data_IF_990519752735
#
_entry.id   IF_990519752735
#
_cell.length_a   1.000
_cell.length_b   1.000
_cell.length_c   1.000
_cell.angle_alpha   90.00
_cell.angle_beta   90.00
_cell.angle_gamma   90.00
#
_symmetry.space_group_name_H-M   'P 1'
#
loop_
_entity.id
_entity.type
_entity.pdbx_description
1 polymer ?
#
# COMPACT_ATOMS: atom_id res chain seq x y z
N UNK A 1 49.56 2.50 -32.60
CA UNK A 1 48.44 2.69 -31.40
C UNK A 1 47.97 1.12 -30.83
N UNK A 2 46.71 0.82 -31.56
CA UNK A 2 46.30 -0.73 -31.75
C UNK A 2 47.30 -1.68 -31.06
N UNK A 3 48.52 -1.75 -31.95
CA UNK A 3 49.70 -2.98 -31.94
C UNK A 3 50.36 -2.83 -30.47
N UNK A 4 50.56 -1.64 -29.64
CA UNK A 4 50.64 -1.29 -28.30
C UNK A 4 49.77 -1.85 -27.53
N UNK A 5 48.27 -1.93 -27.25
CA UNK A 5 47.86 -2.37 -26.61
C UNK A 5 47.15 -3.84 -27.26
N UNK A 6 48.18 -4.31 -27.99
CA UNK A 6 47.43 -5.70 -28.76
C UNK A 6 45.95 -5.96 -28.87
N UNK A 7 45.69 -5.33 -29.60
CA UNK A 7 44.38 -4.92 -30.67
C UNK A 7 44.58 -5.15 -31.71
N UNK A 8 44.04 -6.24 -32.66
CA UNK A 8 43.97 -6.70 -34.17
C UNK A 8 42.92 -5.14 -34.55
N UNK A 9 43.63 -4.38 -36.08
CA UNK A 9 42.68 -3.81 -36.35
C UNK A 9 41.25 -4.48 -37.06
N UNK A 10 41.30 -5.41 -37.40
CA UNK A 10 40.25 -5.93 -37.84
C UNK A 10 38.75 -6.33 -37.10
N UNK A 11 39.60 -6.84 -35.50
CA UNK A 11 38.71 -6.57 -34.30
C UNK A 11 38.41 -5.30 -33.75
N UNK A 12 39.54 -4.11 -33.72
CA UNK A 12 38.79 -3.18 -33.85
C UNK A 12 37.71 -2.52 -34.70
N UNK A 13 37.80 -2.72 -35.45
CA UNK A 13 36.65 -2.23 -36.38
C UNK A 13 35.69 -3.18 -36.63
N UNK A 14 35.48 -4.49 -36.37
CA UNK A 14 34.42 -5.16 -36.09
C UNK A 14 33.88 -4.32 -34.99
N UNK A 15 34.06 -4.16 -33.77
CA UNK A 15 33.97 -3.64 -33.18
C UNK A 15 33.37 -1.99 -32.70
N UNK A 16 33.72 -1.49 -33.66
CA UNK A 16 33.31 -0.06 -34.01
C UNK A 16 32.05 0.21 -35.15
N UNK A 17 31.71 -1.01 -35.85
CA UNK A 17 30.98 -1.35 -36.45
C UNK A 17 29.51 -2.06 -36.07
N UNK A 18 30.00 -2.28 -34.92
CA UNK A 18 29.36 -3.80 -34.99
C UNK A 18 27.35 -2.65 -34.47
N UNK A 19 26.66 -3.52 -35.13
CA UNK A 19 25.45 -2.96 -35.11
C UNK A 19 24.56 -3.47 -33.72
N UNK A 20 23.85 -3.07 -33.06
CA UNK A 20 23.14 -4.07 -31.84
C UNK A 20 22.46 -5.23 -32.05
N UNK A 21 22.87 -6.23 -31.76
CA UNK A 21 21.83 -7.77 -31.66
C UNK A 21 19.92 -7.45 -31.97
N UNK A 22 19.44 -8.03 -32.30
CA UNK A 22 18.09 -8.30 -31.86
C UNK A 22 17.55 -8.13 -30.20
N UNK A 23 18.71 -9.09 -29.58
CA UNK A 23 18.17 -8.84 -28.00
C UNK A 23 18.49 -7.50 -27.09
N UNK A 24 19.87 -6.96 -28.02
CA UNK A 24 19.80 -5.27 -27.22
C UNK A 24 18.74 -4.80 -27.59
N UNK A 25 18.36 -4.09 -28.80
CA UNK A 25 17.33 -3.94 -29.34
C UNK A 25 15.93 -3.94 -28.66
N UNK A 26 15.72 -5.08 -28.47
CA UNK A 26 14.53 -5.81 -27.28
C UNK A 26 14.79 -5.35 -25.61
N UNK A 27 16.03 -5.37 -25.31
CA UNK A 27 16.09 -5.05 -23.87
C UNK A 27 15.84 -3.42 -24.11
N UNK A 28 16.11 -2.22 -24.62
CA UNK A 28 16.09 -1.33 -24.83
C UNK A 28 14.90 -0.94 -24.76
N UNK A 29 13.89 -1.55 -25.58
CA UNK A 29 12.33 -1.19 -25.80
C UNK A 29 11.62 -1.74 -24.47
N UNK A 30 11.92 -3.01 -23.99
CA UNK A 30 11.62 -3.00 -22.87
C UNK A 30 12.15 -2.24 -21.36
N UNK A 31 13.53 -1.89 -21.52
CA UNK A 31 13.68 -0.56 -20.71
C UNK A 31 12.82 0.75 -20.65
N UNK A 32 12.09 1.08 -22.39
CA UNK A 32 11.75 1.96 -22.04
C UNK A 32 10.25 2.36 -21.61
N UNK A 33 9.74 0.48 -22.23
CA UNK A 33 8.73 0.62 -21.41
C UNK A 33 8.35 0.45 -19.81
N UNK A 34 9.54 -0.28 -19.50
CA UNK A 34 9.70 -0.43 -18.02
C UNK A 34 9.42 1.26 -17.40
N UNK A 35 10.42 2.26 -17.48
CA UNK A 35 10.10 3.19 -17.67
C UNK A 35 9.53 4.40 -17.26
N UNK A 36 8.41 3.93 -18.74
CA UNK A 36 7.30 4.76 -18.62
C UNK A 36 6.54 4.31 -17.13
N UNK A 37 5.79 2.98 -17.19
CA UNK A 37 5.06 2.36 -16.44
C UNK A 37 5.03 2.48 -15.37
N UNK A 38 6.85 2.88 -14.92
CA UNK A 38 7.42 3.23 -13.91
C UNK A 38 6.64 4.90 -13.11
N UNK A 39 6.90 5.92 -14.50
CA UNK A 39 6.77 7.01 -13.66
C UNK A 39 5.48 7.51 -13.83
N UNK A 40 4.33 6.56 -14.73
CA UNK A 40 3.08 6.84 -14.92
C UNK A 40 2.03 6.20 -13.09
N UNK A 41 2.87 4.95 -12.77
CA UNK A 41 2.68 4.98 -11.51
C UNK A 41 3.12 5.52 -10.17
N UNK A 42 3.63 6.98 -10.62
CA UNK A 42 4.48 8.16 -9.62
C UNK A 42 5.61 7.31 -8.70
N UNK A 43 6.28 6.67 -9.52
CA UNK A 43 7.69 5.52 -8.86
C UNK A 43 6.97 4.23 -7.95
N UNK A 44 5.24 3.84 -7.98
CA UNK A 44 5.25 3.73 -6.68
C UNK A 44 5.08 1.73 -7.17
N UNK A 45 5.75 1.57 -8.71
CA UNK A 45 5.42 -0.21 -8.84
C UNK A 45 6.87 -0.37 -8.90
N UNK A 46 6.93 -2.13 -8.28
CA UNK A 46 8.05 -2.40 -7.96
C UNK A 46 7.66 -3.59 -9.08
N UNK A 47 9.03 -4.36 -9.73
CA UNK A 47 9.40 -5.35 -10.65
C UNK A 47 7.60 -6.26 -10.73
N UNK A 48 7.09 -6.72 -9.78
CA UNK A 48 6.27 -7.47 -9.82
C UNK A 48 4.59 -6.71 -10.48
N UNK A 49 4.69 -5.18 -10.06
CA UNK A 49 3.15 -4.82 -10.42
C UNK A 49 3.69 -4.38 -12.38
N UNK A 50 5.29 -4.17 -13.04
CA UNK A 50 5.77 -3.78 -13.73
C UNK A 50 5.44 -5.22 -14.33
N UNK A 51 5.72 -6.20 -14.43
CA UNK A 51 5.54 -7.05 -15.08
C UNK A 51 4.15 -7.82 -15.02
N UNK A 52 3.33 -7.19 -14.41
CA UNK A 52 1.97 -7.49 -14.51
C UNK A 52 1.47 -6.50 -16.08
N UNK A 53 2.02 -5.89 -15.82
CA UNK A 53 1.15 -4.49 -16.73
C UNK A 53 2.27 -4.86 -18.21
N UNK A 54 2.85 -5.26 -18.43
CA UNK A 54 3.99 -5.54 -19.08
C UNK A 54 3.35 -6.91 -20.09
N UNK A 55 3.18 -7.58 -19.25
CA UNK A 55 1.73 -9.22 -19.79
C UNK A 55 0.69 -8.52 -20.20
N UNK A 56 0.07 -7.72 -19.83
CA UNK A 56 -1.43 -7.36 -20.03
C UNK A 56 -1.15 -6.54 -21.42
N UNK A 57 -0.05 -5.92 -21.69
CA UNK A 57 0.48 -5.11 -22.87
C UNK A 57 0.60 -6.58 -24.11
N UNK A 58 0.85 -7.24 -23.73
CA UNK A 58 1.15 -8.41 -25.13
C UNK A 58 2.55 -8.97 -24.76
N UNK A 59 3.66 -8.42 -23.35
CA UNK A 59 4.57 -8.67 -23.59
C UNK A 59 5.54 -10.04 -22.56
N UNK A 60 6.06 -11.08 -23.67
CA UNK A 60 6.37 -12.20 -23.07
C UNK A 60 7.59 -11.90 -21.87
N UNK A 61 7.18 -11.66 -20.24
CA UNK A 61 8.74 -11.42 -19.70
C UNK A 61 8.07 -11.32 -18.14
N UNK A 62 9.73 -11.91 -17.70
CA UNK A 62 9.18 -12.70 -16.14
C UNK A 62 9.76 -11.33 -15.30
N UNK A 63 9.26 -11.51 -14.09
CA UNK A 63 9.54 -10.31 -13.17
C UNK A 63 11.10 -10.21 -12.47
N UNK A 64 11.46 -11.57 -12.36
CA UNK A 64 12.90 -11.60 -12.43
C UNK A 64 13.80 -10.54 -13.60
N UNK A 65 13.25 -10.58 -14.69
CA UNK A 65 14.14 -10.15 -15.71
C UNK A 65 13.93 -8.41 -15.23
N UNK A 66 12.47 -7.81 -15.25
CA UNK A 66 11.93 -7.25 -14.81
C UNK A 66 12.58 -6.11 -13.58
N UNK A 67 13.36 -6.87 -12.99
CA UNK A 67 13.82 -6.92 -11.26
C UNK A 67 15.82 -6.26 -12.09
N UNK A 68 16.01 -7.26 -13.25
CA UNK A 68 17.07 -7.18 -13.16
C UNK A 68 17.57 -5.62 -14.21
N UNK A 69 16.24 -5.06 -15.32
CA UNK A 69 16.39 -3.66 -16.00
C UNK A 69 16.15 -2.74 -15.22
N UNK A 70 15.28 -3.05 -14.12
CA UNK A 70 15.18 -2.25 -13.15
C UNK A 70 16.64 -2.03 -12.14
N UNK A 71 17.17 -2.54 -11.85
CA UNK A 71 18.50 -2.10 -11.46
C UNK A 71 19.81 -1.76 -12.04
N UNK A 72 19.48 -2.63 -13.47
CA UNK A 72 20.43 -1.68 -14.36
C UNK A 72 20.20 -0.11 -14.81
N UNK A 73 18.62 0.37 -14.62
CA UNK A 73 18.39 1.53 -14.66
C UNK A 73 18.52 2.34 -13.21
N UNK A 74 18.85 1.58 -12.24
CA UNK A 74 18.87 2.44 -11.07
C UNK A 74 17.60 2.93 -10.42
N UNK A 75 16.70 2.57 -10.68
CA UNK A 75 15.38 2.35 -11.10
C UNK A 75 14.79 1.29 -9.37
N UNK A 76 14.26 2.25 -8.39
CA UNK A 76 13.38 1.53 -7.23
C UNK A 76 12.76 1.87 -6.76
N UNK A 77 11.48 1.07 -6.79
CA UNK A 77 10.27 1.43 -6.22
C UNK A 77 10.14 1.86 -4.72
N UNK A 78 9.42 3.26 -4.78
CA UNK A 78 9.71 3.84 -3.31
C UNK A 78 9.20 2.88 -2.39
N UNK A 79 10.02 2.76 -1.59
CA UNK A 79 9.96 1.38 -0.01
C UNK A 79 9.28 2.71 1.31
N UNK A 80 8.34 2.60 1.33
CA UNK A 80 7.60 2.47 2.68
C UNK A 80 8.52 2.39 3.97
N UNK A 81 8.70 3.33 4.89
CA UNK A 81 9.53 2.55 6.23
C UNK A 81 8.77 1.30 6.62
N UNK A 82 9.22 0.85 7.42
CA UNK A 82 8.97 -0.30 8.67
C UNK A 82 7.94 0.62 9.41
N UNK A 83 7.30 -0.25 9.72
CA UNK A 83 6.23 0.44 10.99
C UNK A 83 7.20 0.81 12.02
N UNK A 84 6.85 1.52 12.84
CA UNK A 84 7.50 1.87 14.39
C UNK A 84 5.68 1.68 15.40
N UNK A 85 6.44 0.55 16.17
CA UNK A 85 5.43 0.40 17.36
C UNK A 85 5.35 1.33 18.18
N UNK A 86 4.12 1.97 18.20
CA UNK A 86 3.66 3.25 19.33
C UNK A 86 2.76 3.05 20.46
N UNK A 87 2.22 1.31 20.38
CA UNK A 87 0.98 0.82 21.31
C UNK A 87 1.72 0.47 22.34
N UNK A 88 1.49 1.14 23.89
CA UNK A 88 2.00 0.78 24.81
C UNK A 88 0.86 0.34 25.91
N UNK A 89 1.72 -1.19 26.39
CA UNK A 89 0.79 -1.89 27.13
C UNK A 89 -0.59 -1.27 28.25
N UNK A 90 -1.59 -1.97 28.28
CA UNK A 90 -2.92 -1.44 28.86
C UNK A 90 -3.25 -2.75 29.40
N UNK A 91 -3.30 -2.91 30.29
CA UNK A 91 -4.35 -3.95 30.88
C UNK A 91 -5.48 -5.19 30.13
N UNK A 92 -6.00 -3.68 29.53
CA UNK A 92 -7.24 -4.48 29.02
C UNK A 92 -7.13 -5.11 27.15
N UNK A 93 -5.42 -5.77 27.03
CA UNK A 93 -5.12 -6.43 25.99
C UNK A 93 -5.82 -7.84 26.00
N UNK A 94 -5.97 -8.55 27.24
CA UNK A 94 -6.80 -9.46 27.33
C UNK A 94 -8.44 -9.74 26.70
N UNK A 95 -8.65 -8.69 26.69
CA UNK A 95 -10.53 -8.71 26.68
C UNK A 95 -10.33 -8.61 25.54
N UNK A 96 -9.95 -7.82 24.11
CA UNK A 96 -10.02 -7.11 22.83
C UNK A 96 -9.54 -8.55 22.09
N UNK A 97 -10.89 -9.30 21.15
CA UNK A 97 -10.18 -10.39 20.70
C UNK A 97 -10.29 -10.04 19.13
N UNK A 98 -8.87 -10.64 18.12
CA UNK A 98 -9.06 -10.48 16.80
C UNK A 98 -10.03 -11.49 16.26
N UNK A 99 -11.04 -10.87 15.83
CA UNK A 99 -12.32 -12.03 14.84
C UNK A 99 -12.03 -11.87 13.62
N UNK A 100 -11.13 -11.25 12.79
CA UNK A 100 -11.24 -10.82 11.56
C UNK A 100 -9.81 -12.18 11.38
N UNK A 101 -9.09 -12.27 12.45
CA UNK A 101 -7.79 -12.98 11.81
C UNK A 101 -7.59 -13.19 10.68
N UNK A 102 -6.80 -12.04 9.69
CA UNK A 102 -6.38 -11.74 8.57
C UNK A 102 -7.13 -12.50 7.63
N UNK A 103 -8.41 -12.68 7.78
CA UNK A 103 -9.98 -13.15 6.69
C UNK A 103 -9.95 -11.67 6.09
N UNK A 104 -9.21 -11.18 5.26
CA UNK A 104 -9.38 -10.08 4.39
C UNK A 104 -10.04 -9.86 3.22
N UNK A 105 -10.78 -11.17 2.84
CA UNK A 105 -11.69 -10.63 1.48
C UNK A 105 -13.19 -11.63 1.98
N UNK A 106 -13.79 -10.67 2.40
CA UNK A 106 -15.20 -11.14 2.54
C UNK A 106 -15.81 -11.50 1.73
N UNK A 107 -17.25 -12.26 1.60
CA UNK A 107 -17.75 -12.91 0.66
C UNK A 107 -18.85 -11.20 -0.01
N UNK A 108 -18.99 -10.21 0.89
CA UNK A 108 -20.39 -9.23 0.59
C UNK A 108 -19.77 -8.48 1.02
N UNK A 109 -20.47 -6.76 0.31
CA UNK A 109 -20.31 -5.82 0.80
C UNK A 109 -20.95 -5.60 2.49
N UNK A 110 -20.21 -4.45 2.94
CA UNK A 110 -20.44 -4.47 4.59
C UNK A 110 -20.36 -5.46 5.77
N UNK A 111 -19.45 -6.91 4.90
CA UNK A 111 -19.28 -7.94 6.19
C UNK A 111 -18.37 -7.55 6.78
N UNK A 112 -17.20 -6.75 6.55
CA UNK A 112 -16.30 -6.45 7.27
C UNK A 112 -15.98 -5.03 7.04
N UNK A 113 -15.42 -4.32 7.93
CA UNK A 113 -15.28 -3.22 7.66
C UNK A 113 -14.05 -2.60 8.63
N UNK A 114 -12.40 -1.89 8.02
CA UNK A 114 -11.45 -1.74 8.84
C UNK A 114 -11.49 0.01 9.20
N UNK A 115 -11.28 0.07 10.12
CA UNK A 115 -11.12 1.63 10.94
C UNK A 115 -9.84 2.16 11.11
N UNK A 116 -9.22 3.24 10.84
CA UNK A 116 -7.74 3.01 10.94
C UNK A 116 -7.32 5.04 11.08
N UNK A 117 -6.47 5.44 11.59
CA UNK A 117 -6.42 6.42 11.51
C UNK A 117 -4.70 7.28 11.74
N UNK A 118 -4.74 7.53 10.33
CA UNK A 118 -3.12 8.03 10.56
C UNK A 118 -3.42 9.90 10.26
N UNK A 119 -2.02 10.23 10.19
CA UNK A 119 -1.72 11.52 10.50
C UNK A 119 -0.91 11.86 9.02
N UNK A 120 -1.29 13.04 8.63
CA UNK A 120 -1.10 14.35 7.39
C UNK A 120 -0.21 15.00 8.32
N UNK A 121 1.28 15.13 7.21
CA UNK A 121 1.88 16.11 7.78
C UNK A 121 1.61 17.65 6.80
N UNK A 122 1.41 19.08 7.18
CA UNK A 122 0.94 19.89 6.77
C UNK A 122 1.50 20.89 6.34
N UNK A 123 1.69 22.16 5.89
CA UNK A 123 2.09 23.65 6.03
C UNK A 123 1.69 24.22 7.90
N UNK A 124 0.73 23.78 7.86
CA UNK A 124 0.27 24.15 9.46
C UNK A 124 0.21 23.01 10.60
N UNK A 125 1.17 22.46 10.48
CA UNK A 125 1.20 21.03 11.47
C UNK A 125 0.44 19.91 11.07
N UNK A 126 0.17 19.07 12.35
CA UNK A 126 -0.64 17.67 11.80
C UNK A 126 -2.15 17.60 11.79
N UNK A 127 -2.82 17.10 10.82
CA UNK A 127 -3.86 17.05 10.75
C UNK A 127 -4.02 14.92 10.94
N UNK A 128 -5.04 14.83 11.31
CA UNK A 128 -5.52 13.35 11.76
C UNK A 128 -6.66 12.66 10.91
N UNK A 129 -6.35 11.81 9.79
CA UNK A 129 -7.37 11.15 8.90
C UNK A 129 -7.71 10.04 9.60
N UNK A 130 -9.37 9.75 9.70
CA UNK A 130 -9.81 8.67 10.54
C UNK A 130 -10.32 8.25 9.24
N UNK A 131 -10.44 7.13 8.89
CA UNK A 131 -10.84 6.55 7.56
C UNK A 131 -11.89 4.84 8.02
N UNK A 132 -12.62 4.80 6.99
CA UNK A 132 -13.19 3.49 6.99
C UNK A 132 -13.18 2.93 6.29
N UNK A 133 -12.59 2.12 5.88
CA UNK A 133 -13.00 0.90 4.32
C UNK A 133 -13.63 -0.40 4.56
N UNK A 134 -14.37 -0.37 3.47
CA UNK A 134 -15.22 -1.72 3.31
C UNK A 134 -14.27 -2.88 2.62
N UNK A 135 -13.77 -3.58 3.22
CA UNK A 135 -13.13 -5.11 3.07
C UNK A 135 -13.07 -5.76 1.76
N UNK A 136 -14.83 -5.52 1.03
CA UNK A 136 -15.23 -6.31 0.02
C UNK A 136 -14.56 -5.64 -0.98
N UNK A 137 -15.51 -4.16 -1.00
CA UNK A 137 -14.98 -3.35 -2.29
C UNK A 137 -13.22 -2.41 -2.41
N UNK A 138 -12.50 -2.48 -1.26
CA UNK A 138 -11.48 -1.83 -1.19
C UNK A 138 -11.85 -0.53 -0.83
N UNK A 139 -13.18 0.01 -0.82
CA UNK A 139 -13.21 1.57 -1.23
C UNK A 139 -13.26 2.23 0.21
N UNK A 140 -13.22 3.51 0.39
CA UNK A 140 -13.31 4.14 2.07
C UNK A 140 -14.96 4.47 1.78
N UNK A 141 -15.26 3.85 2.76
CA UNK A 141 -16.49 4.63 2.60
C UNK A 141 -16.99 6.02 3.80
N UNK A 142 -16.20 6.11 4.42
CA UNK A 142 -16.42 7.03 5.34
C UNK A 142 -15.33 7.65 5.81
N UNK A 143 -14.98 9.11 5.90
CA UNK A 143 -13.63 9.45 6.64
C UNK A 143 -14.23 10.81 7.44
N UNK A 144 -13.04 11.50 8.32
CA UNK A 144 -12.91 12.57 8.74
C UNK A 144 -11.63 13.21 9.08
N UNK A 145 -11.56 13.98 8.81
CA UNK A 145 -10.13 14.83 8.70
C UNK A 145 -10.51 15.78 10.36
N UNK A 146 -9.38 15.86 11.55
CA UNK A 146 -9.24 16.51 12.19
C UNK A 146 -8.05 17.38 13.19
N UNK A 147 -8.05 18.89 13.62
CA UNK A 147 -6.86 19.16 14.28
C UNK A 147 -6.07 18.36 15.51
N UNK A 148 -6.95 17.41 15.74
CA UNK A 148 -7.05 16.45 17.13
C UNK A 148 -7.50 15.15 16.98
N UNK A 149 -6.68 14.35 17.85
CA UNK A 149 -6.89 12.70 17.57
C UNK A 149 -8.03 12.34 18.75
N UNK A 150 -8.89 12.92 18.47
CA UNK A 150 -10.26 12.95 19.75
C UNK A 150 -10.84 11.48 19.29
N UNK A 151 -11.48 10.87 20.21
CA UNK A 151 -12.92 9.65 20.17
C UNK A 151 -13.95 10.13 19.64
N UNK A 152 -14.14 11.56 19.40
CA UNK A 152 -15.44 11.87 18.70
C UNK A 152 -14.87 12.03 16.99
N UNK A 153 -13.98 12.00 16.36
CA UNK A 153 -13.35 11.77 14.89
C UNK A 153 -13.95 10.34 14.36
N UNK A 154 -14.08 9.72 15.64
CA UNK A 154 -14.12 7.91 15.11
C UNK A 154 -15.59 7.75 15.52
N UNK A 155 -16.35 7.92 16.01
CA UNK A 155 -17.25 8.23 15.96
C UNK A 155 -17.95 9.00 14.99
N UNK A 156 -17.37 10.15 14.76
CA UNK A 156 -18.58 10.59 13.57
C UNK A 156 -17.86 9.88 12.11
N UNK A 157 -16.77 9.43 12.25
CA UNK A 157 -16.64 8.51 11.08
C UNK A 157 -16.97 7.56 11.08
N UNK A 158 -17.93 6.64 12.18
CA UNK A 158 -18.60 5.50 12.08
C UNK A 158 -19.94 5.99 11.75
N UNK A 159 -20.32 7.07 12.67
CA UNK A 159 -22.21 7.50 11.91
C UNK A 159 -21.93 7.75 10.39
N UNK A 160 -21.34 8.63 10.02
CA UNK A 160 -21.00 9.16 8.73
C UNK A 160 -20.79 7.45 7.99
N UNK A 161 -20.14 6.74 8.42
CA UNK A 161 -20.22 4.84 7.44
C UNK A 161 -21.59 4.48 7.70
N UNK A 162 -22.40 4.52 8.64
CA UNK A 162 -23.86 4.37 8.85
C UNK A 162 -24.74 4.56 8.07
N UNK A 163 -24.74 6.12 8.05
CA UNK A 163 -25.76 6.59 7.23
C UNK A 163 -25.77 6.55 5.75
N UNK A 164 -24.60 6.28 5.01
CA UNK A 164 -24.17 5.94 3.63
C UNK A 164 -24.40 4.41 3.45
N UNK A 165 -24.53 3.74 4.25
CA UNK A 165 -24.92 2.14 3.79
C UNK A 165 -26.07 1.72 4.70
N UNK A 166 -26.66 0.72 4.10
CA UNK A 166 -27.70 0.16 4.80
C UNK A 166 -26.63 -1.41 5.59
N UNK A 167 -26.86 -1.87 6.99
CA UNK A 167 -26.34 -2.31 7.89
C UNK A 167 -27.69 -3.61 7.58
N UNK A 168 -27.78 -4.20 6.83
CA UNK A 168 -29.10 -5.28 6.89
C UNK A 168 -28.43 -7.24 7.36
N UNK A 169 -27.47 -6.81 8.00
CA UNK A 169 -26.67 -7.84 8.33
C UNK A 169 -25.63 -8.02 9.63
N UNK A 170 -24.87 -9.04 9.89
CA UNK A 170 -23.61 -8.66 10.88
C UNK A 170 -22.57 -8.47 9.77
N UNK A 171 -22.42 -6.93 10.94
CA UNK A 171 -20.62 -6.80 10.37
C UNK A 171 -19.51 -6.76 11.61
N UNK A 172 -18.76 -7.08 10.84
CA UNK A 172 -17.49 -6.86 12.06
C UNK A 172 -16.54 -5.53 11.48
N UNK A 173 -16.25 -4.50 12.59
CA UNK A 173 -15.67 -3.25 12.29
C UNK A 173 -14.40 -3.90 13.31
N UNK A 174 -12.84 -4.09 12.39
CA UNK A 174 -11.91 -4.24 12.76
C UNK A 174 -10.97 -2.87 12.77
N UNK A 175 -10.02 -2.86 14.11
CA UNK A 175 -9.39 -1.34 14.13
C UNK A 175 -7.71 -2.35 14.89
N UNK A 176 -7.09 -1.47 15.35
CA UNK A 176 -6.18 -1.14 16.07
C UNK A 176 -6.60 -1.66 17.16
N UNK A 177 -5.28 -1.29 18.35
CA UNK A 177 -5.85 -1.18 19.76
C UNK A 177 -5.42 0.46 20.29
N UNK A 178 -6.09 1.53 19.39
CA UNK A 178 -5.75 2.60 19.70
C UNK A 178 -6.63 3.22 20.88
N UNK A 179 -6.34 3.97 22.13
CA UNK A 179 -7.10 4.54 22.98
C UNK A 179 -8.46 4.87 22.31
N UNK A 180 -8.61 5.54 21.48
CA UNK A 180 -10.02 5.90 20.79
C UNK A 180 -10.68 4.40 20.18
N UNK A 181 -10.56 3.88 20.32
CA UNK A 181 -11.35 1.99 19.74
C UNK A 181 -11.57 1.49 20.69
N UNK A 182 -10.85 1.85 22.26
CA UNK A 182 -11.13 1.03 23.44
C UNK A 182 -12.53 1.42 24.15
N UNK A 183 -12.07 2.91 23.47
CA UNK A 183 -13.14 3.45 24.77
C UNK A 183 -14.72 3.49 24.58
N UNK A 184 -15.52 3.66 25.90
CA UNK A 184 -16.76 3.44 26.49
C UNK A 184 -17.48 4.32 25.15
N UNK A 185 -17.12 5.16 24.85
CA UNK A 185 -18.14 5.87 23.48
C UNK A 185 -18.20 5.26 22.46
N UNK A 186 -17.01 4.65 21.90
CA UNK A 186 -16.75 4.11 20.28
C UNK A 186 -17.48 2.96 20.79
N UNK A 187 -17.58 2.39 21.67
CA UNK A 187 -18.22 0.51 22.27
C UNK A 187 -19.85 0.73 22.20
N UNK A 188 -20.13 2.07 22.52
CA UNK A 188 -21.48 2.43 22.48
C UNK A 188 -21.77 2.95 20.86
N UNK A 189 -21.04 3.68 20.53
CA UNK A 189 -21.12 3.85 19.25
C UNK A 189 -21.73 2.47 17.73
N UNK A 190 -21.01 1.55 18.18
CA UNK A 190 -20.35 0.17 17.83
C UNK A 190 -21.04 -0.95 18.04
N UNK A 191 -22.02 -0.41 19.31
CA UNK A 191 -23.14 -1.26 19.92
C UNK A 191 -23.78 -2.94 18.76
N UNK A 192 -24.18 -2.59 17.85
CA UNK A 192 -24.94 -3.15 16.66
C UNK A 192 -23.68 -4.32 16.05
N UNK A 193 -22.36 -3.83 16.10
CA UNK A 193 -21.16 -4.21 15.38
C UNK A 193 -20.56 -5.47 15.99
N UNK A 194 -20.24 -6.18 15.42
CA UNK A 194 -18.85 -7.34 15.89
C UNK A 194 -17.49 -6.35 16.05
N UNK A 195 -17.27 -6.35 16.97
CA UNK A 195 -15.53 -5.46 17.16
C UNK A 195 -14.53 -6.35 17.03
N UNK A 196 -13.20 -6.24 16.28
CA UNK A 196 -12.25 -7.06 15.97
C UNK A 196 -11.22 -6.03 16.46
N UNK A 197 -10.15 -6.50 16.66
CA UNK A 197 -9.04 -5.42 17.58
C UNK A 197 -8.09 -6.42 16.77
N UNK A 198 -6.86 -5.73 16.19
CA UNK A 198 -5.38 -6.60 15.64
C UNK A 198 -4.78 -7.08 16.81
N UNK A 199 -4.00 -7.94 16.50
CA UNK A 199 -3.16 -8.85 17.41
C UNK A 199 -1.75 -7.78 18.19
N UNK A 200 -1.41 -7.45 19.00
CA UNK A 200 -0.45 -6.64 19.69
C UNK A 200 0.45 -7.11 19.16
N UNK A 201 1.53 -5.78 18.08
CA UNK A 201 2.89 -5.98 17.93
C UNK A 201 2.42 -6.97 15.69
N UNK A 202 1.57 -6.97 15.87
CA UNK A 202 0.89 -7.62 14.42
C UNK A 202 0.43 -6.93 13.46
N UNK A 203 1.58 -5.84 12.66
CA UNK A 203 1.05 -5.04 12.03
C UNK A 203 -0.15 -5.25 10.35
N UNK A 204 0.37 -6.84 10.39
CA UNK A 204 -0.23 -7.44 9.40
C UNK A 204 -1.72 -7.85 9.56
N UNK A 205 -2.15 -7.18 10.77
CA UNK A 205 -3.78 -7.74 10.75
C UNK A 205 -4.65 -6.15 10.43
N UNK A 206 -3.86 -4.93 10.03
CA UNK A 206 -4.42 -4.11 9.61
C UNK A 206 -4.08 -3.75 8.20
N UNK A 207 -3.36 -4.86 7.40
CA UNK A 207 -2.87 -4.16 6.25
C UNK A 207 -3.07 -3.57 5.26
N UNK A 208 -4.60 -3.88 5.13
CA UNK A 208 -5.23 -3.44 3.68
C UNK A 208 -5.69 -1.95 4.37
N UNK A 209 -5.80 -1.31 5.25
CA UNK A 209 -6.06 0.41 5.24
C UNK A 209 -5.04 0.86 5.34
N UNK A 210 -3.44 0.11 5.99
CA UNK A 210 -2.31 0.48 6.02
C UNK A 210 -2.02 0.98 5.27
N UNK A 211 -2.12 -0.16 4.12
CA UNK A 211 -1.78 0.13 2.59
C UNK A 211 -2.17 0.92 1.66
N UNK A 212 -3.30 1.45 2.33
CA UNK A 212 -4.20 2.55 1.64
C UNK A 212 -3.78 3.65 1.63
N UNK A 213 -3.57 3.75 2.90
CA UNK A 213 -2.68 5.50 3.80
C UNK A 213 -1.41 4.99 3.12
N UNK A 214 -0.70 4.44 3.40
CA UNK A 214 0.66 4.63 2.76
C UNK A 214 0.86 5.09 1.27
N UNK A 215 -0.06 4.54 0.54
CA UNK A 215 -0.35 4.70 -0.82
C UNK A 215 -0.93 6.48 -0.93
N UNK A 216 -1.47 6.55 -0.39
CA UNK A 216 -1.40 8.53 -0.40
C UNK A 216 -0.99 9.24 -0.07
N UNK A 217 0.00 8.68 1.28
CA UNK A 217 1.38 10.02 1.52
C UNK A 217 2.08 9.88 0.48
N UNK A 218 2.06 8.36 -0.60
CA UNK A 218 3.48 8.78 -1.63
C UNK A 218 2.94 9.52 -2.79
N UNK A 219 1.58 9.96 -2.67
CA UNK A 219 0.69 10.63 -3.92
C UNK A 219 1.22 12.12 -3.45
N UNK A 220 1.76 13.11 -2.61
CA UNK A 220 2.03 14.29 -2.21
C UNK A 220 3.49 14.65 -2.04
N UNK A 221 4.51 13.73 -2.77
CA UNK A 221 5.66 14.33 -2.96
C UNK A 221 5.71 14.13 -4.53
#
# INVERSE_FOLDING_TARGET
>A
MLQKLGVSRTGYRSWINRKPSNTQIRQEVIKSKIKTIYNDSKQNYGAPKIAKKLKQSGEIITERTVGKYMKEMGIKAQWIKPYTITTKDSDFSKKLRNILDEQFNPERPNAVWCSDITYIWTIDGFVYLTSIMDLYSRKIIAWTLSKTMEVSCVIDTVNKAKSRRKLDAPLIIHSDRGSQYVSKEYQKATAKMQRSYSKKAFPWDNACIESFHASRQNERE
#
